data_IF_586942575424
#
_entry.id   IF_586942575424
#
_cell.length_a   1.000
_cell.length_b   1.000
_cell.length_c   1.000
_cell.angle_alpha   90.00
_cell.angle_beta   90.00
_cell.angle_gamma   90.00
#
_symmetry.space_group_name_H-M   'P 1'
#
loop_
_entity.id
_entity.type
_entity.pdbx_description
1 polymer ?
#
# COMPACT_ATOMS: atom_id res chain seq x y z
N UNK A 1 -2.90 -16.98 9.80
CA UNK A 1 -3.29 -15.94 8.70
C UNK A 1 -2.67 -14.81 8.15
N UNK A 2 -2.01 -15.18 6.80
CA UNK A 2 -1.30 -13.94 5.97
C UNK A 2 -2.32 -12.72 5.81
N UNK A 3 -1.80 -11.66 6.11
CA UNK A 3 -2.44 -10.55 5.99
C UNK A 3 -2.34 -9.69 4.82
N UNK A 4 -3.25 -10.28 3.47
CA UNK A 4 -2.66 -9.97 1.67
C UNK A 4 -2.61 -8.40 2.01
N UNK A 5 -0.84 -8.48 1.87
CA UNK A 5 -0.53 -6.55 1.76
C UNK A 5 -0.99 -6.50 0.68
N UNK A 6 -1.86 -6.71 -0.35
CA UNK A 6 -2.30 -6.10 -1.86
C UNK A 6 -3.84 -6.22 -1.35
N UNK A 7 -4.41 -4.81 -2.49
CA UNK A 7 -5.88 -4.93 -2.29
C UNK A 7 -6.68 -6.43 -3.21
N UNK A 8 -7.51 -6.87 -3.08
CA UNK A 8 -8.31 -8.11 -3.55
C UNK A 8 -8.38 -7.05 -5.17
N UNK A 9 -8.80 -6.07 -5.24
CA UNK A 9 -8.93 -5.47 -6.78
C UNK A 9 -7.72 -5.59 -7.43
N UNK A 10 -6.30 -5.50 -7.30
CA UNK A 10 -5.08 -5.66 -7.38
C UNK A 10 -4.96 -7.41 -7.73
N UNK A 11 -4.60 -8.26 -7.07
CA UNK A 11 -4.95 -9.59 -6.97
C UNK A 11 -5.87 -10.37 -7.88
N UNK A 12 -6.89 -9.38 -8.37
CA UNK A 12 -8.24 -9.70 -9.64
C UNK A 12 -7.39 -9.62 -10.35
N UNK A 13 -7.36 -8.32 -10.52
CA UNK A 13 -6.52 -7.53 -11.84
C UNK A 13 -5.02 -8.32 -12.73
N UNK A 14 -4.18 -8.85 -11.60
CA UNK A 14 -2.89 -9.98 -12.09
C UNK A 14 -3.55 -10.85 -12.50
N UNK A 15 -4.90 -12.30 -11.50
CA UNK A 15 -5.08 -13.04 -12.13
C UNK A 15 -5.73 -12.83 -13.56
N UNK A 16 -6.66 -11.77 -13.62
CA UNK A 16 -7.71 -11.40 -14.80
C UNK A 16 -6.52 -11.65 -16.12
N UNK A 17 -5.25 -10.55 -15.97
CA UNK A 17 -4.16 -10.77 -17.16
C UNK A 17 -3.30 -11.78 -17.40
N UNK A 18 -3.35 -12.79 -16.48
CA UNK A 18 -2.36 -13.91 -16.50
C UNK A 18 -4.02 -15.12 -17.11
N UNK A 19 -5.51 -14.66 -17.24
CA UNK A 19 -6.14 -15.67 -17.93
C UNK A 19 -6.67 -15.18 -19.35
N UNK A 20 -5.70 -14.20 -19.84
CA UNK A 20 -5.53 -13.57 -21.37
C UNK A 20 -4.39 -14.86 -21.60
N UNK A 21 -3.56 -15.63 -21.11
CA UNK A 21 -3.00 -16.56 -22.02
C UNK A 21 -3.67 -18.20 -22.01
N UNK A 22 -4.50 -17.77 -21.33
CA UNK A 22 -5.55 -19.25 -21.17
C UNK A 22 -5.47 -20.18 -22.81
N UNK A 23 -5.47 -19.27 -24.23
CA UNK A 23 -5.65 -19.92 -25.28
C UNK A 23 -4.45 -20.04 -25.85
N UNK A 24 -3.58 -19.88 -25.09
CA UNK A 24 -2.13 -19.80 -25.61
C UNK A 24 -1.23 -20.87 -25.33
N UNK A 25 -1.05 -21.64 -26.54
CA UNK A 25 -0.79 -22.90 -26.59
C UNK A 25 1.32 -23.60 -25.88
N UNK A 26 1.74 -21.80 -26.62
CA UNK A 26 3.09 -22.21 -26.68
C UNK A 26 3.62 -21.86 -25.14
N UNK A 27 2.95 -21.31 -24.04
CA UNK A 27 2.97 -20.73 -22.88
C UNK A 27 2.74 -22.35 -22.10
N UNK A 28 3.78 -22.80 -21.19
CA UNK A 28 3.64 -23.94 -19.96
C UNK A 28 3.16 -22.82 -18.86
N UNK A 29 3.83 -22.03 -18.36
CA UNK A 29 4.39 -21.01 -17.37
C UNK A 29 4.04 -19.55 -17.11
N UNK A 30 3.20 -19.15 -16.47
CA UNK A 30 3.61 -17.36 -16.12
C UNK A 30 3.33 -17.37 -14.76
N UNK A 31 3.97 -16.65 -14.00
CA UNK A 31 4.46 -16.54 -12.76
C UNK A 31 4.38 -14.49 -12.48
N UNK A 32 4.07 -13.76 -11.49
CA UNK A 32 4.06 -12.58 -11.21
C UNK A 32 4.72 -12.83 -10.01
N UNK A 33 5.67 -11.98 -9.53
CA UNK A 33 6.48 -11.99 -8.38
C UNK A 33 6.96 -10.37 -8.27
N UNK A 34 6.23 -9.92 -7.08
CA UNK A 34 6.81 -8.48 -6.88
C UNK A 34 7.58 -8.62 -5.70
N UNK A 35 8.46 -7.72 -5.72
CA UNK A 35 9.16 -7.17 -4.47
C UNK A 35 8.94 -6.68 -3.11
N UNK A 36 9.34 -7.74 -2.28
CA UNK A 36 9.08 -7.13 -1.14
C UNK A 36 10.60 -6.95 -0.27
N UNK A 37 9.91 -5.80 1.15
CA UNK A 37 11.56 -5.87 1.84
C UNK A 37 11.42 -6.85 2.78
N UNK A 38 12.86 -7.43 2.88
CA UNK A 38 12.44 -8.89 4.11
C UNK A 38 13.18 -8.20 4.81
N UNK A 39 13.05 -9.22 6.15
CA UNK A 39 13.23 -9.09 7.46
C UNK A 39 14.77 -8.63 7.44
N UNK A 40 15.85 -8.82 6.75
CA UNK A 40 17.10 -8.82 6.87
C UNK A 40 17.51 -7.49 6.15
N UNK A 41 16.84 -6.86 5.51
CA UNK A 41 17.07 -5.70 4.28
C UNK A 41 17.16 -5.86 3.16
N UNK A 42 17.76 -7.43 2.67
CA UNK A 42 17.63 -7.79 1.42
C UNK A 42 16.29 -7.78 0.79
N UNK A 43 15.51 -7.89 -0.49
CA UNK A 43 14.43 -7.62 -0.92
C UNK A 43 14.39 -8.91 -1.36
N UNK A 44 12.98 -9.52 -1.17
CA UNK A 44 12.81 -11.13 -1.60
C UNK A 44 11.55 -10.89 -2.70
N UNK A 45 11.14 -12.13 -3.84
CA UNK A 45 10.01 -11.84 -4.19
C UNK A 45 9.37 -12.80 -3.84
N UNK A 46 7.90 -12.51 -3.63
CA UNK A 46 6.72 -12.61 -3.98
C UNK A 46 5.99 -13.26 -4.52
N UNK A 47 5.07 -14.20 -4.66
CA UNK A 47 4.65 -15.03 -6.02
C UNK A 47 3.11 -14.38 -5.65
N UNK A 48 2.26 -13.17 -6.23
CA UNK A 48 1.19 -12.64 -6.37
C UNK A 48 0.45 -12.84 -7.75
N UNK A 49 0.74 -13.87 -8.45
CA UNK A 49 -0.24 -14.68 -9.22
C UNK A 49 0.76 -15.71 -10.39
N UNK A 50 -0.01 -16.48 -10.53
CA UNK A 50 0.33 -17.66 -11.57
C UNK A 50 -0.93 -18.27 -12.34
N UNK A 51 -0.06 -18.90 -13.71
CA UNK A 51 -0.64 -19.39 -14.96
C UNK A 51 -0.23 -20.22 -15.15
N UNK A 52 -0.83 -22.21 -15.55
CA UNK A 52 -2.02 -22.26 -14.79
C UNK A 52 -2.06 -22.22 -13.74
N UNK A 53 -2.95 -22.04 -12.98
CA UNK A 53 -3.37 -22.10 -11.40
C UNK A 53 -2.98 -23.36 -11.13
N UNK A 54 -1.55 -23.15 -9.74
CA UNK A 54 -1.33 -24.64 -9.24
C UNK A 54 -1.77 -24.39 -7.93
N UNK A 55 -1.86 -25.42 -7.02
CA UNK A 55 -1.76 -25.59 -5.44
C UNK A 55 -0.25 -25.88 -5.48
N UNK A 56 0.31 -26.04 -6.42
CA UNK A 56 1.97 -26.61 -5.56
C UNK A 56 2.41 -25.01 -5.45
N UNK A 57 3.30 -25.42 -3.75
CA UNK A 57 3.93 -23.83 -3.35
C UNK A 57 5.15 -23.95 -4.46
N UNK A 58 5.01 -22.85 -5.07
CA UNK A 58 6.43 -22.35 -5.76
C UNK A 58 7.25 -22.22 -4.66
N UNK A 59 8.94 -22.93 -4.97
CA UNK A 59 10.14 -22.12 -4.30
C UNK A 59 10.47 -21.03 -4.23
N UNK A 60 10.65 -20.02 -2.98
CA UNK A 60 11.03 -18.66 -3.47
C UNK A 60 12.24 -18.99 -4.07
N UNK A 61 12.35 -17.50 -4.89
CA UNK A 61 13.17 -17.57 -6.09
C UNK A 61 14.97 -17.57 -5.90
N UNK A 62 15.18 -17.29 -4.35
CA UNK A 62 16.12 -17.06 -4.40
C UNK A 62 16.88 -18.55 -3.95
N UNK A 63 15.94 -19.63 -3.63
CA UNK A 63 16.28 -21.39 -3.31
C UNK A 63 15.92 -22.16 -4.41
N UNK A 64 15.13 -21.68 -5.86
CA UNK A 64 14.67 -22.75 -6.72
C UNK A 64 16.53 -22.74 -7.42
N UNK A 65 16.83 -23.53 -7.20
CA UNK A 65 18.23 -23.31 -8.02
C UNK A 65 17.81 -23.47 -9.48
N UNK A 66 16.85 -24.11 -9.91
CA UNK A 66 16.30 -24.41 -11.10
C UNK A 66 16.37 -22.98 -12.19
N UNK A 67 15.60 -21.85 -11.35
CA UNK A 67 15.64 -20.22 -12.09
C UNK A 67 17.55 -19.88 -11.85
N UNK A 68 18.04 -20.36 -11.83
CA UNK A 68 19.50 -19.51 -11.26
C UNK A 68 19.76 -20.35 -12.59
N UNK A 69 19.67 -21.48 -13.26
CA UNK A 69 20.41 -21.82 -14.49
C UNK A 69 19.84 -21.47 -16.10
N UNK A 70 20.40 -20.41 -16.80
CA UNK A 70 19.92 -19.66 -17.93
C UNK A 70 19.35 -21.06 -18.86
N UNK A 71 17.64 -20.78 -19.25
CA UNK A 71 16.99 -21.63 -20.26
C UNK A 71 16.19 -20.67 -20.99
N UNK A 72 16.73 -20.73 -22.29
CA UNK A 72 15.77 -20.80 -23.85
C UNK A 72 14.32 -20.19 -23.63
N UNK A 73 13.90 -21.54 -23.23
CA UNK A 73 12.63 -21.62 -23.13
C UNK A 73 11.91 -20.44 -21.92
N UNK A 74 12.49 -19.62 -20.62
CA UNK A 74 12.61 -18.35 -20.01
C UNK A 74 12.83 -17.20 -20.49
N UNK A 75 11.52 -16.52 -20.20
CA UNK A 75 12.15 -15.21 -20.61
C UNK A 75 11.40 -14.42 -19.06
N UNK A 76 12.00 -13.16 -18.83
CA UNK A 76 11.97 -12.24 -17.57
C UNK A 76 11.49 -11.06 -18.25
N UNK A 77 10.42 -10.75 -17.51
CA UNK A 77 9.87 -9.15 -17.65
C UNK A 77 9.47 -8.55 -16.32
N UNK A 78 10.82 -7.35 -16.62
CA UNK A 78 11.16 -6.07 -15.20
C UNK A 78 9.35 -5.66 -14.98
N UNK A 79 8.86 -5.17 -13.88
CA UNK A 79 7.24 -5.02 -13.38
C UNK A 79 8.61 -3.77 -12.83
N UNK A 80 8.38 -2.14 -13.90
CA UNK A 80 9.79 -0.93 -13.42
C UNK A 80 8.49 0.14 -13.36
N UNK A 81 8.96 1.07 -12.58
CA UNK A 81 8.37 2.65 -12.48
C UNK A 81 9.94 3.59 -12.47
N UNK A 82 10.23 3.69 -13.33
CA UNK A 82 10.99 4.76 -13.51
C UNK A 82 12.13 4.03 -13.40
N UNK A 83 13.02 4.40 -12.47
CA UNK A 83 14.17 3.61 -12.06
C UNK A 83 14.05 2.52 -11.22
N UNK A 84 12.96 2.18 -10.67
CA UNK A 84 12.47 1.22 -9.42
C UNK A 84 12.21 0.01 -9.85
N UNK A 85 12.87 -0.99 -9.71
CA UNK A 85 12.07 -2.60 -10.23
C UNK A 85 11.15 -2.70 -8.71
N UNK A 86 10.11 -3.05 -9.33
CA UNK A 86 8.24 -3.40 -8.01
C UNK A 86 8.61 -5.02 -8.44
N UNK A 87 9.43 -5.60 -9.69
CA UNK A 87 8.68 -6.77 -9.38
C UNK A 87 9.55 -7.56 -11.02
N UNK A 88 8.66 -8.77 -10.68
CA UNK A 88 9.02 -9.83 -12.35
C UNK A 88 8.19 -10.49 -12.73
N UNK A 89 7.69 -10.74 -13.91
CA UNK A 89 7.11 -11.57 -14.60
C UNK A 89 8.36 -13.16 -15.14
N UNK A 90 7.59 -14.43 -14.90
CA UNK A 90 8.53 -15.02 -14.79
C UNK A 90 7.48 -15.89 -16.13
N UNK A 91 8.07 -15.61 -17.59
CA UNK A 91 7.50 -16.93 -18.84
C UNK A 91 8.27 -17.67 -19.19
N UNK A 92 7.26 -19.02 -18.81
CA UNK A 92 8.03 -20.35 -20.00
C UNK A 92 7.51 -20.77 -20.53
N UNK A 93 7.78 -21.38 -21.47
CA UNK A 93 7.26 -21.86 -22.86
C UNK A 93 7.33 -23.12 -22.90
N UNK A 94 6.96 -24.13 -23.17
CA UNK A 94 6.95 -25.53 -23.52
C UNK A 94 8.47 -25.86 -24.67
N UNK A 95 9.05 -26.87 -24.37
CA UNK A 95 10.25 -26.73 -24.62
C UNK A 95 10.79 -27.24 -26.17
N UNK A 96 10.98 -26.07 -27.31
CA UNK A 96 10.81 -26.30 -28.60
C UNK A 96 12.31 -25.72 -28.96
N UNK A 97 12.48 -26.02 -30.18
CA UNK A 97 13.42 -25.57 -30.85
C UNK A 97 13.19 -24.56 -31.64
N UNK A 98 12.08 -23.72 -31.74
CA UNK A 98 11.66 -22.26 -31.97
C UNK A 98 11.88 -21.47 -31.51
N UNK A 99 12.26 -20.16 -31.69
CA UNK A 99 11.83 -19.18 -31.40
C UNK A 99 11.10 -18.27 -30.85
N UNK A 100 11.30 -17.58 -29.70
CA UNK A 100 9.69 -17.07 -29.28
C UNK A 100 9.30 -16.26 -30.58
N UNK A 101 7.32 -16.07 -30.65
CA UNK A 101 6.81 -15.47 -31.16
C UNK A 101 6.82 -13.88 -30.74
N UNK A 102 7.53 -12.97 -31.48
CA UNK A 102 7.92 -11.40 -30.98
C UNK A 102 6.54 -11.16 -30.69
N UNK A 103 4.95 -11.55 -31.30
CA UNK A 103 3.68 -11.36 -30.90
C UNK A 103 3.49 -11.87 -29.05
N UNK A 104 4.02 -12.61 -28.98
CA UNK A 104 3.88 -13.41 -27.67
C UNK A 104 4.92 -12.25 -26.25
N UNK A 105 6.15 -12.10 -27.24
CA UNK A 105 7.01 -11.29 -26.43
C UNK A 105 6.98 -9.96 -26.10
N UNK A 106 5.87 -8.80 -26.97
CA UNK A 106 5.23 -8.32 -27.05
C UNK A 106 4.32 -8.06 -25.80
N UNK A 107 3.87 -8.97 -26.28
CA UNK A 107 1.83 -9.08 -25.16
C UNK A 107 2.35 -9.06 -23.77
N UNK A 108 3.43 -9.96 -23.49
CA UNK A 108 4.06 -10.35 -21.84
C UNK A 108 4.98 -8.88 -21.55
N UNK A 109 6.16 -8.04 -22.10
CA UNK A 109 6.21 -6.94 -22.36
C UNK A 109 4.85 -5.63 -21.99
N UNK A 110 4.08 -5.52 -22.65
CA UNK A 110 3.03 -5.02 -22.31
C UNK A 110 2.19 -5.40 -21.16
N UNK A 111 1.92 -6.43 -20.83
CA UNK A 111 1.63 -6.89 -19.50
C UNK A 111 2.59 -6.30 -18.65
N UNK A 112 3.80 -6.62 -18.84
CA UNK A 112 4.61 -6.19 -17.35
C UNK A 112 4.66 -4.55 -17.25
N UNK A 113 4.25 -3.69 -18.52
CA UNK A 113 3.98 -2.41 -17.73
C UNK A 113 2.61 -2.06 -17.03
N UNK A 114 1.36 -2.61 -18.24
CA UNK A 114 0.69 -2.27 -17.00
C UNK A 114 0.06 -2.66 -15.94
N UNK A 115 0.97 -4.21 -15.36
CA UNK A 115 1.08 -4.72 -13.99
C UNK A 115 2.07 -3.84 -13.28
N UNK A 116 2.86 -3.32 -13.68
CA UNK A 116 4.04 -2.29 -12.77
C UNK A 116 3.28 -0.64 -12.84
N UNK A 117 2.48 0.01 -13.64
CA UNK A 117 1.80 1.21 -13.25
C UNK A 117 0.61 0.27 -12.49
N UNK A 118 -0.13 -0.46 -12.26
CA UNK A 118 -0.83 -1.09 -11.42
C UNK A 118 -0.87 -1.52 -9.50
N UNK A 119 0.45 -1.80 -10.03
CA UNK A 119 1.23 -1.82 -8.65
C UNK A 119 1.66 -0.72 -8.22
N UNK A 120 2.47 0.31 -9.09
CA UNK A 120 3.03 1.66 -8.59
C UNK A 120 1.58 2.30 -7.95
N UNK A 121 0.36 2.69 -8.54
CA UNK A 121 -0.73 3.02 -7.96
C UNK A 121 -1.15 2.28 -7.09
N UNK A 122 -1.30 1.25 -6.62
CA UNK A 122 -1.68 0.47 -5.20
C UNK A 122 -0.81 0.74 -4.39
N UNK A 123 0.91 0.80 -4.45
CA UNK A 123 1.99 1.33 -3.58
C UNK A 123 1.47 2.83 -2.69
N UNK A 124 1.18 3.71 -3.98
CA UNK A 124 0.82 5.06 -3.61
C UNK A 124 -0.33 5.21 -2.81
N UNK A 125 -1.25 4.39 -3.29
CA UNK A 125 -3.02 4.27 -2.38
C UNK A 125 -2.72 3.88 -1.14
N UNK A 126 -1.72 2.89 -0.77
CA UNK A 126 -1.35 2.70 0.67
C UNK A 126 -0.44 3.49 1.38
N UNK A 127 0.60 4.40 1.00
CA UNK A 127 0.78 5.32 1.48
C UNK A 127 0.50 6.21 1.64
N UNK A 128 -0.63 7.12 0.94
CA UNK A 128 -1.35 7.79 1.62
C UNK A 128 -2.52 7.21 2.32
N UNK A 129 -2.73 6.28 2.11
CA UNK A 129 -3.59 5.98 3.44
C UNK A 129 -2.79 5.80 4.90
N UNK A 130 -1.79 5.73 5.11
CA UNK A 130 -0.92 5.46 6.23
C UNK A 130 -0.64 7.02 6.21
N UNK A 131 0.06 8.02 5.70
CA UNK A 131 0.12 8.96 5.63
C UNK A 131 -1.29 9.66 6.52
N UNK A 132 -2.56 9.38 5.89
CA UNK A 132 -4.11 9.91 6.60
C UNK A 132 -4.30 9.50 8.08
N UNK A 133 -4.11 8.37 8.08
CA UNK A 133 -4.22 7.68 9.42
C UNK A 133 -3.19 8.53 10.50
N UNK A 134 -1.54 8.30 10.06
CA UNK A 134 -0.78 9.36 11.22
C UNK A 134 -0.94 10.36 11.30
N UNK A 135 -1.75 11.56 10.25
CA UNK A 135 -2.25 12.62 10.63
C UNK A 135 -3.53 13.08 11.48
N UNK A 136 -4.47 11.95 11.35
CA UNK A 136 -5.30 11.74 12.21
C UNK A 136 -5.27 11.46 13.63
N UNK A 137 -4.44 10.69 14.08
CA UNK A 137 -3.31 10.46 15.14
C UNK A 137 -3.10 11.63 15.91
N UNK A 138 -2.06 12.25 14.97
CA UNK A 138 -1.72 13.71 15.32
C UNK A 138 -2.51 14.42 15.69
N UNK A 139 -3.51 14.92 15.15
CA UNK A 139 -4.48 15.81 15.03
C UNK A 139 -5.07 15.21 16.72
N UNK A 140 -5.26 13.75 16.69
CA UNK A 140 -5.96 13.60 18.00
C UNK A 140 -5.48 14.10 19.23
N UNK A 141 -3.81 13.62 18.87
CA UNK A 141 -2.85 14.16 20.15
C UNK A 141 -2.90 16.01 20.79
N UNK A 142 -3.16 16.26 19.67
CA UNK A 142 -3.29 17.80 19.48
C UNK A 142 -4.60 18.35 20.37
N UNK A 143 -5.67 17.90 20.00
CA UNK A 143 -6.90 18.23 20.45
C UNK A 143 -7.05 17.75 22.03
N UNK A 144 -6.15 16.71 22.00
CA UNK A 144 -5.94 16.36 23.62
C UNK A 144 -5.18 17.18 24.35
N UNK A 145 -4.35 17.37 24.06
CA UNK A 145 -3.11 18.57 24.33
C UNK A 145 -3.72 19.70 24.81
N UNK A 146 -4.58 20.33 23.49
CA UNK A 146 -5.49 21.71 23.93
C UNK A 146 -6.38 21.60 24.68
N UNK A 147 -7.31 20.58 25.24
CA UNK A 147 -8.05 20.37 25.98
C UNK A 147 -7.83 20.55 27.70
N UNK A 148 -6.78 20.31 27.66
CA UNK A 148 -5.58 20.80 29.19
C UNK A 148 -5.79 21.58 29.78
N UNK A 149 -4.84 23.06 28.53
CA UNK A 149 -4.92 24.10 29.00
C UNK A 149 -6.53 24.88 29.20
N UNK A 150 -7.18 24.81 27.90
CA UNK A 150 -8.58 25.28 28.10
C UNK A 150 -9.08 24.64 28.98
N UNK A 151 -9.33 23.85 29.53
CA UNK A 151 -9.86 23.44 31.19
C UNK A 151 -9.54 24.19 32.04
N UNK A 152 -7.79 24.49 32.58
CA UNK A 152 -7.21 25.18 33.26
C UNK A 152 -7.88 27.06 32.71
N UNK A 153 -7.87 27.14 31.96
CA UNK A 153 -8.20 28.56 31.73
C UNK A 153 -9.74 28.80 32.06
N UNK A 154 -10.57 27.31 31.88
CA UNK A 154 -11.91 27.45 32.45
C UNK A 154 -12.05 27.09 34.19
N UNK A 155 -11.01 26.78 34.46
CA UNK A 155 -11.27 26.87 36.30
C UNK A 155 -10.67 28.50 36.46
N UNK A 156 -9.82 28.75 36.00
CA UNK A 156 -9.17 30.25 36.48
C UNK A 156 -10.22 31.01 36.69
N UNK A 157 -11.03 30.94 35.04
CA UNK A 157 -12.31 32.05 34.78
C UNK A 157 -13.40 31.90 35.87
N UNK A 158 -13.42 30.54 36.27
CA UNK A 158 -14.82 30.80 37.62
C UNK A 158 -13.92 30.89 38.58
N UNK A 159 -12.36 31.05 39.42
CA UNK A 159 -12.15 31.65 40.45
C UNK A 159 -12.14 33.29 40.42
N UNK A 160 -12.31 33.61 39.17
CA UNK A 160 -12.16 35.12 39.14
C UNK A 160 -13.49 35.55 39.74
N UNK A 161 -14.53 34.68 38.92
CA UNK A 161 -15.87 35.18 39.11
C UNK A 161 -15.98 35.18 40.04
N UNK A 162 -15.82 34.52 41.12
CA UNK A 162 -15.91 34.16 42.54
C UNK A 162 -15.46 35.47 43.12
N UNK A 163 -14.56 36.11 43.08
CA UNK A 163 -13.52 36.82 43.88
C UNK A 163 -13.78 38.28 43.11
N UNK A 164 -14.48 38.75 42.06
CA UNK A 164 -15.57 40.08 41.38
C UNK A 164 -16.59 39.77 42.03
N UNK A 165 -16.92 40.85 42.58
CA UNK A 165 -17.98 41.01 43.41
C UNK A 165 -19.26 40.88 42.23
N UNK A 166 -20.58 41.43 42.38
CA UNK A 166 -21.55 41.18 41.65
C UNK A 166 -21.58 42.82 41.07
N UNK A 167 -22.02 43.05 40.04
CA UNK A 167 -22.19 44.48 39.28
C UNK A 167 -20.73 44.85 38.91
N UNK A 168 -19.62 44.33 38.85
CA UNK A 168 -18.23 44.47 38.37
C UNK A 168 -18.78 44.89 36.81
N UNK A 169 -17.92 45.89 35.90
CA UNK A 169 -17.51 45.59 34.62
C UNK A 169 -17.19 44.26 33.99
N UNK A 170 -16.07 43.54 35.18
CA UNK A 170 -15.47 43.18 34.66
C UNK A 170 -16.06 41.36 34.30
N UNK A 171 -17.26 41.53 35.51
CA UNK A 171 -18.44 40.23 35.14
C UNK A 171 -18.50 39.86 34.13
N UNK A 172 -19.03 40.02 33.01
CA UNK A 172 -19.85 40.03 31.48
C UNK A 172 -18.71 39.68 30.93
N UNK A 173 -16.96 40.60 31.25
CA UNK A 173 -15.96 39.49 30.39
C UNK A 173 -15.70 38.31 30.71
N UNK A 174 -15.59 38.21 32.28
CA UNK A 174 -15.43 36.66 32.44
C UNK A 174 -16.88 35.64 32.29
N UNK A 175 -17.82 35.84 31.98
CA UNK A 175 -18.87 35.29 31.20
C UNK A 175 -18.57 34.65 29.94
N UNK A 176 -17.89 36.20 29.48
CA UNK A 176 -17.61 35.75 27.51
C UNK A 176 -16.75 34.70 27.87
N UNK A 177 -15.76 35.33 28.08
CA UNK A 177 -14.66 33.61 28.36
C UNK A 177 -15.00 32.72 28.61
N UNK A 178 -16.04 32.40 29.82
CA UNK A 178 -16.33 30.92 29.92
C UNK A 178 -17.07 30.74 28.96
N UNK A 179 -17.97 31.79 28.52
CA UNK A 179 -19.07 31.03 26.84
C UNK A 179 -18.21 30.40 25.73
N UNK A 180 -16.99 31.28 25.13
CA UNK A 180 -16.46 30.65 24.20
C UNK A 180 -15.98 29.15 24.87
N UNK A 181 -15.32 29.33 25.69
CA UNK A 181 -14.01 28.07 26.28
C UNK A 181 -15.36 27.31 26.28
N UNK A 182 -16.92 27.19 26.50
CA UNK A 182 -17.51 26.08 26.54
C UNK A 182 -17.90 25.97 24.99
N UNK A 183 -17.77 26.70 24.01
CA UNK A 183 -18.22 26.30 22.57
C UNK A 183 -16.94 25.48 22.42
N UNK A 184 -15.48 25.71 22.67
CA UNK A 184 -14.58 25.08 22.04
C UNK A 184 -14.70 23.59 22.42
N UNK A 185 -15.17 23.25 23.79
CA UNK A 185 -15.24 22.18 24.19
C UNK A 185 -16.30 21.61 23.32
N UNK A 186 -17.29 21.83 22.82
CA UNK A 186 -18.48 21.06 21.81
C UNK A 186 -17.90 20.11 21.13
N UNK A 187 -16.83 20.77 20.30
CA UNK A 187 -16.19 20.36 19.52
C UNK A 187 -14.89 19.35 19.31
#
# INVERSE_FOLDING_TARGET
MTSTQYSERFLNFVQQQLMSFQADQELEHVVVYVARSGESGSPTLEVVGQWPKSEKFLQPVETDTALRTPSSNRRWYPLQEGSILLGVIRAERFATEEEWRESLDQRLQSMSILMANSLASELDRKRLLDQLDDQKEQISLMVHQLRNPLAALGTYAKLLLRKIGPESENENLVKGLMNEQAQVNKY
#
